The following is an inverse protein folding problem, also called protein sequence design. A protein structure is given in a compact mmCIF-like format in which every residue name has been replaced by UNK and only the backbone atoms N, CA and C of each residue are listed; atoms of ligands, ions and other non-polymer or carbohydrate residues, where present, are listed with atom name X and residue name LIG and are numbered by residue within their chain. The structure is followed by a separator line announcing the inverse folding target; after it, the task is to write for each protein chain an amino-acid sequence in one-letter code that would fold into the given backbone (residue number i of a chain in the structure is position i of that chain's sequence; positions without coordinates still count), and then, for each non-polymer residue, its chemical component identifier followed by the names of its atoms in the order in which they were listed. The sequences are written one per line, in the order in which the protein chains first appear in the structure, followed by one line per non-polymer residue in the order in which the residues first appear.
data_IF_952592849631
#
_entry.id   IF_952592849631
#
_cell.length_a   1.000
_cell.length_b   1.000
_cell.length_c   1.000
_cell.angle_alpha   90.00
_cell.angle_beta   90.00
_cell.angle_gamma   90.00
#
_symmetry.space_group_name_H-M   'P 1'
#
loop_
_entity.id
_entity.type
_entity.pdbx_description
1 polymer ?
#
# COMPACT_ATOMS: atom_id res chain seq x y z
N UNK A 1 -23.98 -1.01 -2.66
CA UNK A 1 -24.78 -0.20 -1.92
C UNK A 1 -23.60 1.52 -2.08
N UNK A 2 -24.50 2.10 -1.48
CA UNK A 2 -24.16 3.09 -1.90
C UNK A 2 -22.99 3.95 -0.68
N UNK A 3 -22.96 3.63 -0.03
CA UNK A 3 -21.93 4.40 0.94
C UNK A 3 -20.39 3.28 0.93
N UNK A 4 -20.48 1.71 0.53
CA UNK A 4 -19.38 0.93 0.34
C UNK A 4 -18.53 1.08 0.15
N UNK A 5 -18.32 2.18 -1.38
CA UNK A 5 -16.76 2.48 -2.24
C UNK A 5 -16.40 3.42 -1.08
N UNK A 6 -17.32 4.58 -0.33
CA UNK A 6 -16.94 5.12 0.57
C UNK A 6 -16.42 4.57 1.89
N UNK A 7 -17.15 3.86 2.51
CA UNK A 7 -16.09 2.86 3.47
C UNK A 7 -14.49 2.44 2.84
N UNK A 8 -14.87 1.20 1.74
CA UNK A 8 -13.73 1.09 1.76
C UNK A 8 -12.78 1.96 1.30
N UNK A 9 -12.83 2.78 0.87
CA UNK A 9 -11.74 3.88 0.24
C UNK A 9 -11.31 4.80 1.29
N UNK A 10 -11.95 5.20 2.53
CA UNK A 10 -11.61 5.55 3.76
C UNK A 10 -11.12 4.36 4.67
N UNK A 11 -11.10 3.51 4.86
CA UNK A 11 -10.45 2.33 5.58
C UNK A 11 -8.79 2.26 4.71
N UNK A 12 -8.70 2.00 3.33
CA UNK A 12 -7.81 1.61 2.44
C UNK A 12 -6.73 2.90 2.71
N UNK A 13 -7.44 3.99 2.46
CA UNK A 13 -6.85 5.50 2.52
C UNK A 13 -5.90 5.68 4.00
N UNK A 14 -6.80 5.52 4.97
CA UNK A 14 -6.41 5.32 6.70
C UNK A 14 -5.12 4.23 6.55
N UNK A 15 -5.53 3.09 6.44
CA UNK A 15 -4.29 2.02 6.19
C UNK A 15 -2.79 2.91 5.77
N UNK A 16 -3.12 3.39 4.66
CA UNK A 16 -2.13 3.80 3.94
C UNK A 16 -1.25 5.22 4.19
N UNK A 17 -2.10 5.80 4.39
CA UNK A 17 -1.64 7.23 5.72
C UNK A 17 -0.59 7.08 6.99
N UNK A 18 -1.20 5.76 7.58
CA UNK A 18 -1.14 6.08 9.17
C UNK A 18 0.39 4.71 8.47
N UNK A 19 0.44 3.72 7.57
CA UNK A 19 1.42 3.51 7.14
C UNK A 19 2.50 4.31 6.36
N UNK A 20 2.12 5.18 5.84
CA UNK A 20 3.43 5.96 5.10
C UNK A 20 3.82 6.76 6.20
N UNK A 21 2.77 7.67 7.22
CA UNK A 21 3.13 8.91 7.87
C UNK A 21 4.18 7.96 9.32
N UNK A 22 3.80 7.12 9.79
CA UNK A 22 4.63 6.68 10.69
C UNK A 22 5.72 6.36 10.46
N UNK A 23 6.19 5.59 9.19
CA UNK A 23 7.35 5.12 8.60
C UNK A 23 7.94 6.98 8.84
N UNK A 24 7.74 8.11 7.82
CA UNK A 24 8.15 8.64 7.59
C UNK A 24 8.78 9.74 8.42
N UNK A 25 7.41 10.25 9.78
CA UNK A 25 7.89 10.31 11.05
C UNK A 25 8.42 9.67 11.93
N UNK A 26 9.40 8.73 11.71
CA UNK A 26 10.26 8.09 12.15
C UNK A 26 9.49 7.58 13.73
N UNK A 27 7.96 7.02 13.35
CA UNK A 27 6.94 6.31 14.67
C UNK A 27 7.32 5.29 14.76
N UNK A 28 7.94 4.31 13.92
CA UNK A 28 7.95 3.12 13.43
C UNK A 28 8.97 2.43 15.05
N UNK A 29 8.35 1.78 16.01
CA UNK A 29 8.74 1.11 16.82
C UNK A 29 10.25 0.50 16.48
N UNK A 30 11.82 0.28 17.37
CA UNK A 30 12.24 -0.10 17.26
C UNK A 30 12.07 -1.76 16.99
N UNK A 31 12.78 -2.40 15.69
CA UNK A 31 12.52 -3.80 15.58
C UNK A 31 13.46 -4.53 15.63
N UNK A 32 13.97 -5.58 15.67
CA UNK A 32 15.17 -6.59 15.76
C UNK A 32 15.60 -6.38 14.62
N UNK A 33 17.05 -5.96 14.38
CA UNK A 33 17.54 -6.46 12.64
C UNK A 33 17.36 -7.83 12.45
N UNK A 34 16.87 -7.95 11.05
CA UNK A 34 16.88 -9.14 10.05
C UNK A 34 17.74 -9.79 10.46
N UNK A 35 18.31 -11.43 10.48
CA UNK A 35 19.68 -11.87 9.87
C UNK A 35 20.23 -11.16 8.71
N UNK A 36 22.01 -11.67 8.93
CA UNK A 36 22.71 -10.91 8.00
C UNK A 36 22.84 -11.33 7.03
N UNK A 37 22.57 -10.91 5.69
CA UNK A 37 22.62 -11.73 4.43
C UNK A 37 21.25 -12.38 3.87
N UNK A 38 20.37 -12.13 4.90
CA UNK A 38 18.82 -12.68 4.51
C UNK A 38 18.48 -11.91 3.32
N UNK A 39 17.24 -11.93 2.51
CA UNK A 39 16.95 -11.66 1.66
C UNK A 39 15.99 -9.96 1.85
N UNK A 40 15.45 -10.35 3.43
CA UNK A 40 15.19 -8.68 4.05
C UNK A 40 15.99 -7.79 4.27
N UNK A 41 17.15 -8.53 4.97
CA UNK A 41 18.00 -7.45 5.14
C UNK A 41 19.02 -6.86 4.18
N UNK A 42 18.94 -7.49 2.60
CA UNK A 42 19.51 -7.39 1.51
C UNK A 42 18.53 -6.04 0.90
N UNK A 43 17.33 -6.16 1.13
CA UNK A 43 16.14 -5.40 0.56
C UNK A 43 16.56 -4.11 1.27
N UNK A 44 16.17 -4.09 2.18
CA UNK A 44 16.48 -2.98 3.18
C UNK A 44 17.28 -2.34 3.53
N UNK A 45 18.54 -3.17 2.99
CA UNK A 45 19.92 -1.97 3.13
C UNK A 45 19.81 -1.61 1.85
N UNK A 46 19.39 -1.94 0.52
CA UNK A 46 19.49 -1.11 -0.68
C UNK A 46 17.90 0.10 -0.89
N UNK A 47 17.34 -0.22 -0.29
CA UNK A 47 15.88 0.30 -0.20
C UNK A 47 15.80 1.51 0.58
N UNK A 48 16.43 1.40 2.26
CA UNK A 48 16.05 2.51 3.64
C UNK A 48 17.36 3.57 2.68
N UNK A 49 18.40 3.63 2.85
CA UNK A 49 19.69 4.29 2.75
C UNK A 49 19.46 5.14 1.33
N UNK A 50 19.15 4.54 0.20
CA UNK A 50 19.10 5.17 -0.61
C UNK A 50 17.59 6.09 -1.15
N UNK A 51 17.06 5.99 0.03
CA UNK A 51 15.56 7.07 0.09
C UNK A 51 14.37 6.59 -0.45
N UNK A 52 14.25 5.55 -1.27
CA UNK A 52 13.68 4.46 -1.93
C UNK A 52 12.61 4.47 -1.59
N UNK A 53 12.98 3.77 -0.57
CA UNK A 53 11.58 3.39 0.57
C UNK A 53 10.95 4.64 1.22
N UNK A 54 11.69 5.76 1.30
CA UNK A 54 10.97 7.05 1.72
C UNK A 54 10.30 7.86 0.33
N UNK A 55 10.55 7.50 -0.81
CA UNK A 55 9.70 7.72 -2.00
C UNK A 55 8.48 6.60 -1.76
N UNK A 56 8.64 5.93 -1.38
CA UNK A 56 7.01 4.82 -1.72
C UNK A 56 6.50 5.12 -0.45
N UNK A 57 6.98 5.35 0.76
CA UNK A 57 6.03 5.72 1.84
C UNK A 57 5.75 7.41 1.65
N UNK A 58 5.97 8.51 0.68
CA UNK A 58 5.36 9.40 0.34
C UNK A 58 4.15 9.15 -0.92
N UNK A 59 4.45 8.09 -1.97
CA UNK A 59 3.36 7.39 -2.41
C UNK A 59 2.40 7.28 -1.70
N UNK A 60 2.61 6.54 -0.75
CA UNK A 60 1.65 5.28 -0.07
C UNK A 60 0.57 6.64 0.78
N UNK A 61 1.62 7.82 1.39
CA UNK A 61 0.38 8.95 1.93
C UNK A 61 -0.12 9.66 1.06
N UNK A 62 0.02 9.78 -0.18
CA UNK A 62 -0.24 10.34 -1.36
C UNK A 62 -2.07 9.72 -2.14
N UNK A 63 -1.43 8.76 -1.94
CA UNK A 63 -2.29 7.43 -2.51
C UNK A 63 -3.72 7.54 -2.01
N UNK A 64 -2.97 7.13 -0.71
CA UNK A 64 -3.84 6.94 0.48
C UNK A 64 -4.94 8.11 0.79
N UNK A 65 -4.42 9.25 0.67
CA UNK A 65 -5.29 10.62 0.90
C UNK A 65 -6.26 10.33 -0.33
N UNK A 66 -5.79 10.60 -1.49
CA UNK A 66 -6.80 10.54 -2.86
C UNK A 66 -7.96 9.44 -2.88
N UNK A 67 -7.67 8.12 -2.27
CA UNK A 67 -7.89 7.29 -2.51
C UNK A 67 -9.60 7.26 -1.99
N UNK A 68 -9.34 8.26 -0.36
CA UNK A 68 -10.42 8.55 0.47
C UNK A 68 -11.26 9.77 0.21
N UNK A 69 -10.87 10.61 -0.85
CA UNK A 69 -11.81 11.27 -1.29
C UNK A 69 -12.45 10.79 -2.93
N UNK A 70 -13.83 10.92 -2.57
CA UNK A 70 -14.27 10.50 -3.78
C UNK A 70 -13.92 10.65 -5.15
N UNK A 71 -13.51 12.19 -5.24
CA UNK A 71 -13.42 12.68 -6.56
C UNK A 71 -12.62 12.15 -7.03
N UNK A 72 -11.48 11.74 -6.45
CA UNK A 72 -10.14 11.68 -6.42
C UNK A 72 -9.65 9.88 -6.51
N UNK A 73 -10.65 9.60 -5.91
CA UNK A 73 -10.28 7.46 -5.72
C UNK A 73 -9.54 6.99 -6.70
N UNK A 74 -10.17 7.27 -8.07
CA UNK A 74 -9.43 6.71 -8.80
C UNK A 74 -8.24 6.82 -9.31
N UNK A 75 -7.58 7.79 -9.05
CA UNK A 75 -6.28 8.39 -8.94
C UNK A 75 -5.66 7.74 -7.76
N UNK A 76 -6.26 7.35 -6.45
CA UNK A 76 -5.78 7.25 -5.71
C UNK A 76 -5.21 5.41 -5.70
N UNK A 77 -6.01 4.90 -6.54
CA UNK A 77 -6.11 3.61 -6.76
C UNK A 77 -4.50 3.33 -8.24
N UNK A 78 -5.03 3.96 -9.17
CA UNK A 78 -3.47 3.83 -10.07
C UNK A 78 -2.55 4.22 -9.07
N UNK A 79 -2.25 4.82 -7.83
CA UNK A 79 -0.90 5.13 -7.55
C UNK A 79 -0.75 3.68 -6.51
N UNK A 80 -1.93 3.86 -5.98
CA UNK A 80 -1.95 2.36 -4.76
C UNK A 80 -1.42 1.07 -5.11
N UNK A 81 -2.38 0.92 -6.41
CA UNK A 81 -2.30 -0.66 -7.50
C UNK A 81 -1.00 -1.15 -7.38
N UNK A 82 0.21 -0.50 -8.16
CA UNK A 82 1.25 -0.64 -8.15
C UNK A 82 2.01 -0.81 -7.01
N UNK A 83 1.49 -0.67 -5.84
CA UNK A 83 2.55 -0.07 -4.83
C UNK A 83 1.78 -1.36 -3.63
N UNK A 84 0.25 -1.87 -3.93
CA UNK A 84 -0.07 -3.23 -3.11
C UNK A 84 0.47 -4.60 -3.89
N UNK A 85 0.73 -4.61 -4.74
CA UNK A 85 1.40 -5.69 -5.93
C UNK A 85 2.35 -5.94 -5.12
N UNK A 86 3.72 -4.94 -5.00
CA UNK A 86 5.38 -4.66 -4.65
C UNK A 86 5.01 -5.08 -3.47
N UNK A 87 3.67 -4.91 -2.55
CA UNK A 87 4.29 -5.12 -1.14
C UNK A 87 3.39 -6.61 -1.03
N UNK A 88 2.52 -6.79 -2.06
CA UNK A 88 2.18 -8.57 -1.75
C UNK A 88 3.16 -9.71 -2.49
N UNK A 89 4.06 -8.63 -2.95
CA UNK A 89 5.61 -9.80 -3.51
C UNK A 89 6.32 -9.51 -2.72
N UNK A 90 6.33 -8.51 -2.36
CA UNK A 90 7.95 -8.42 -1.00
C UNK A 90 7.52 -9.67 0.02
N UNK A 91 6.26 -9.66 0.18
CA UNK A 91 5.80 -10.62 1.83
C UNK A 91 6.16 -11.89 0.99
N UNK A 92 5.40 -12.17 0.22
CA UNK A 92 5.36 -13.40 -0.40
C UNK A 92 6.48 -13.85 -1.00
N UNK A 93 7.93 -13.41 -1.87
CA UNK A 93 9.07 -13.38 -2.31
C UNK A 93 10.54 -13.12 -1.35
N UNK A 94 10.04 -12.04 -0.76
CA UNK A 94 11.08 -12.00 0.05
C UNK A 94 11.02 -11.83 1.76
N UNK A 95 9.98 -11.48 2.39
CA UNK A 95 9.98 -11.85 3.60
C UNK A 95 8.91 -13.04 4.13
N UNK A 96 8.71 -13.81 2.81
CA UNK A 96 7.80 -14.86 3.30
C UNK A 96 7.14 -15.28 4.40
N UNK A 97 6.42 -13.92 5.03
CA UNK A 97 6.00 -13.83 6.63
C UNK A 97 4.78 -12.39 6.26
N UNK A 98 3.67 -12.67 6.83
CA UNK A 98 2.84 -11.40 7.02
C UNK A 98 1.95 -11.55 5.82
N UNK A 99 2.03 -12.31 4.83
CA UNK A 99 0.71 -12.07 3.61
C UNK A 99 -0.30 -12.31 4.17
N UNK A 100 -0.76 -13.14 4.98
CA UNK A 100 -2.43 -13.29 5.72
C UNK A 100 -2.63 -12.36 6.87
N UNK A 101 -1.67 -11.20 7.18
CA UNK A 101 -2.01 -10.62 8.15
C UNK A 101 -3.48 -9.89 8.03
N UNK A 102 -3.81 -9.42 9.34
CA UNK A 102 -5.14 -8.41 8.85
C UNK A 102 -5.20 -7.63 8.49
N UNK A 103 -4.09 -6.92 8.60
CA UNK A 103 -4.15 -5.26 7.38
C UNK A 103 -3.82 -5.87 6.26
N UNK A 104 -3.02 -6.90 6.01
CA UNK A 104 -2.62 -7.21 4.41
C UNK A 104 -4.26 -7.84 4.22
N UNK A 105 -4.80 -8.58 4.58
CA UNK A 105 -6.25 -9.01 3.86
C UNK A 105 -7.32 -7.64 3.64
N UNK A 106 -7.27 -6.96 4.87
CA UNK A 106 -8.17 -5.93 4.64
C UNK A 106 -7.65 -4.96 3.62
N UNK A 107 -6.31 -4.48 3.31
CA UNK A 107 -5.93 -3.85 2.12
C UNK A 107 -6.08 -4.64 0.36
N UNK A 108 -5.99 -5.79 0.54
CA UNK A 108 -6.55 -6.51 -0.64
C UNK A 108 -7.87 -6.71 -0.58
N UNK A 109 -9.05 -6.80 -0.41
CA UNK A 109 -10.07 -6.68 -0.03
C UNK A 109 -10.90 -5.43 -0.42
N UNK A 110 -10.35 -4.48 0.59
CA UNK A 110 -10.48 -2.92 -0.24
C UNK A 110 -10.28 -2.76 -1.43
N UNK A 111 -9.12 -2.99 -1.94
CA UNK A 111 -8.57 -2.47 -3.22
C UNK A 111 -9.01 -3.06 -4.60
N UNK A 112 -9.36 -4.35 -4.56
CA UNK A 112 -10.16 -5.50 -5.04
C UNK A 112 -11.16 -5.11 -5.31
N UNK A 113 -12.07 -4.74 -4.21
CA UNK A 113 -13.32 -4.62 -4.34
C UNK A 113 -13.74 -2.86 -4.90
N UNK A 114 -12.43 -1.73 -5.56
CA UNK A 114 -12.79 -0.54 -5.73
C UNK A 114 -12.28 -0.62 -6.97
N UNK A 115 -11.44 -1.56 -7.19
CA UNK A 115 -11.02 -1.92 -8.54
C UNK A 115 -12.19 -2.24 -9.61
N UNK A 116 -12.90 -3.40 -8.95
CA UNK A 116 -14.50 -3.81 -9.13
C UNK A 116 -15.11 -2.94 -9.72
N UNK A 117 -15.65 -2.49 -8.54
CA UNK A 117 -16.61 -1.45 -8.36
C UNK A 117 -16.09 -0.07 -9.29
N UNK A 118 -14.83 0.21 -9.73
CA UNK A 118 -14.62 1.12 -11.42
C UNK A 118 -13.87 0.49 -12.33
N UNK A 119 -14.40 -1.18 -12.30
CA UNK A 119 -13.84 -1.81 -13.49
C UNK A 119 -13.98 -0.74 -15.05
N UNK A 120 -15.44 -0.47 -15.19
CA UNK A 120 -15.45 0.20 -16.45
C UNK A 120 -14.54 1.31 -16.61
N UNK A 121 -14.34 2.21 -15.87
CA UNK A 121 -13.43 3.74 -15.85
C UNK A 121 -12.13 3.26 -16.19
N UNK A 122 -11.53 1.94 -15.49
CA UNK A 122 -10.31 1.56 -15.73
C UNK A 122 -9.95 1.00 -16.76
N UNK A 123 -11.20 0.20 -17.52
CA UNK A 123 -10.84 -0.93 -19.11
C UNK A 123 -11.26 0.27 -20.15
N UNK A 124 -11.88 1.56 -19.51
CA UNK A 124 -11.44 2.89 -20.33
C UNK A 124 -10.28 3.15 -21.31
N UNK A 125 -8.99 2.99 -19.92
CA UNK A 125 -8.05 3.12 -20.21
C UNK A 125 -6.81 2.57 -21.18
N UNK A 126 -7.45 1.42 -21.93
CA UNK A 126 -6.81 0.44 -22.40
C UNK A 126 -7.37 1.00 -23.77
N UNK A 127 -8.42 1.88 -24.55
CA UNK A 127 -8.49 2.14 -25.88
C UNK A 127 -7.81 3.52 -26.13
#
# INVERSE_FOLDING_TARGET
MKYLPTIAGGLLGVLFVMAGATFLLNLVPPQPPPPEGSPVALFMGAFVPTGYLKLVKVLEVIGGILIAIPRTRNFGLLILGPIIVNILAYLALVAKDGLFGVPIILMVVCATYLLWDARKKFAALGN
#
